data_IF_754600221507
#
_entry.id   IF_754600221507
#
_cell.length_a   1.000
_cell.length_b   1.000
_cell.length_c   1.000
_cell.angle_alpha   90.00
_cell.angle_beta   90.00
_cell.angle_gamma   90.00
#
_symmetry.space_group_name_H-M   'P 1'
#
loop_
_entity.id
_entity.type
_entity.pdbx_description
1 polymer ?
#
# COMPACT_ATOMS: atom_id res chain seq x y z
N UNK A 1 22.33 -12.42 8.91
CA UNK A 1 21.18 -11.94 9.24
C UNK A 1 20.20 -13.21 10.09
N UNK A 2 20.45 -13.19 11.50
CA UNK A 2 19.29 -13.71 11.87
C UNK A 2 18.85 -12.79 13.15
N UNK A 3 17.31 -13.04 13.25
CA UNK A 3 16.70 -12.54 13.61
C UNK A 3 16.71 -12.70 15.09
N UNK A 4 16.81 -12.25 16.12
CA UNK A 4 17.08 -11.91 17.81
C UNK A 4 15.47 -12.74 18.47
N UNK A 5 14.63 -13.61 17.51
CA UNK A 5 13.97 -14.38 18.28
C UNK A 5 13.60 -15.33 18.65
N UNK A 6 13.93 -15.21 20.30
CA UNK A 6 13.97 -16.41 20.80
C UNK A 6 12.84 -17.68 20.72
N UNK A 7 12.47 -18.35 19.72
CA UNK A 7 11.05 -18.82 19.69
C UNK A 7 11.66 -20.15 18.10
N UNK A 8 11.43 -21.46 18.39
CA UNK A 8 11.44 -22.21 17.67
C UNK A 8 10.77 -22.40 16.02
N UNK A 9 9.89 -21.10 16.22
CA UNK A 9 8.77 -20.80 14.78
C UNK A 9 8.77 -19.88 14.20
N UNK A 10 10.19 -19.10 14.40
CA UNK A 10 10.00 -17.95 13.70
C UNK A 10 10.28 -17.96 12.19
N UNK A 11 8.47 -17.31 11.77
CA UNK A 11 8.64 -17.19 10.62
C UNK A 11 8.62 -15.61 9.80
N UNK A 12 10.24 -15.32 10.41
CA UNK A 12 10.77 -14.28 9.67
C UNK A 12 11.09 -14.26 8.18
N UNK A 13 11.55 -15.45 7.96
CA UNK A 13 11.59 -15.86 6.52
C UNK A 13 10.49 -15.30 5.80
N UNK A 14 9.62 -15.91 5.94
CA UNK A 14 8.24 -15.99 5.34
C UNK A 14 7.75 -14.35 4.93
N UNK A 15 8.17 -13.43 5.96
CA UNK A 15 7.89 -11.98 5.87
C UNK A 15 9.17 -11.04 5.16
N UNK A 16 10.08 -11.76 5.29
CA UNK A 16 11.06 -10.96 4.63
C UNK A 16 11.34 -11.50 3.12
N UNK A 17 10.37 -12.40 2.76
CA UNK A 17 10.10 -13.21 1.24
C UNK A 17 8.94 -11.86 0.84
N UNK A 18 7.81 -11.82 1.32
CA UNK A 18 6.64 -11.15 1.14
C UNK A 18 6.62 -9.94 1.80
N UNK A 19 7.38 -9.43 1.70
CA UNK A 19 7.46 -7.95 2.66
C UNK A 19 7.09 -7.03 1.58
N UNK A 20 7.60 -6.74 0.11
CA UNK A 20 7.09 -5.52 -0.40
C UNK A 20 5.73 -5.95 -0.89
N UNK A 21 5.41 -7.31 -1.45
CA UNK A 21 3.75 -7.47 -1.45
C UNK A 21 2.69 -7.16 0.03
N UNK A 22 3.38 -7.55 1.08
CA UNK A 22 2.32 -7.16 2.27
C UNK A 22 2.71 -5.49 2.26
N UNK A 23 3.50 -4.90 2.02
CA UNK A 23 3.92 -3.48 2.03
C UNK A 23 3.09 -3.04 0.71
N UNK A 24 2.25 -3.31 -0.23
CA UNK A 24 1.67 -3.16 -1.35
C UNK A 24 0.44 -4.03 -1.23
N UNK A 25 -0.07 -4.37 -0.40
CA UNK A 25 -1.47 -5.15 0.20
C UNK A 25 -1.31 -5.79 -1.29
N UNK A 26 -0.75 -6.57 -1.89
CA UNK A 26 -1.11 -7.53 -3.21
C UNK A 26 -1.22 -8.88 -2.87
N UNK A 27 -0.86 -9.00 -1.71
CA UNK A 27 -1.07 -10.83 -0.82
C UNK A 27 -3.01 -11.41 -0.77
N UNK A 28 -2.55 -11.93 -0.21
CA UNK A 28 -4.31 -13.05 -0.26
C UNK A 28 -4.67 -11.82 1.52
N UNK A 29 -6.11 -12.13 1.51
CA UNK A 29 -5.81 -11.47 3.00
C UNK A 29 -5.91 -12.30 4.17
N UNK A 30 -5.68 -13.47 3.83
CA UNK A 30 -5.05 -14.65 4.85
C UNK A 30 -3.58 -14.63 5.07
N UNK A 31 -2.92 -14.03 3.92
CA UNK A 31 -1.05 -14.01 4.14
C UNK A 31 -1.05 -12.71 4.93
N UNK A 32 -1.80 -11.75 4.62
CA UNK A 32 -1.67 -10.28 5.05
C UNK A 32 -1.61 -10.19 6.77
N UNK A 33 -3.19 -11.41 7.43
CA UNK A 33 -3.35 -11.36 8.42
C UNK A 33 -2.20 -12.28 9.19
N UNK A 34 -1.54 -12.97 8.90
CA UNK A 34 -0.51 -14.25 9.21
C UNK A 34 0.57 -13.25 9.24
N UNK A 35 0.96 -12.28 8.98
CA UNK A 35 2.19 -11.48 8.09
C UNK A 35 1.64 -10.56 9.41
N UNK A 36 1.36 -9.46 9.33
CA UNK A 36 0.66 -8.74 10.54
C UNK A 36 0.94 -9.05 11.91
N UNK A 37 0.04 -10.49 12.06
CA UNK A 37 0.20 -10.87 12.90
C UNK A 37 2.03 -11.26 13.69
N UNK A 38 2.68 -11.90 12.90
CA UNK A 38 3.96 -11.64 12.73
C UNK A 38 4.56 -10.35 13.45
N UNK A 39 4.62 -9.38 12.27
CA UNK A 39 5.05 -8.10 12.62
C UNK A 39 4.93 -7.35 13.75
N UNK A 40 3.77 -7.47 14.48
CA UNK A 40 3.65 -6.71 15.65
C UNK A 40 3.72 -7.17 16.65
N UNK A 41 4.35 -8.69 16.51
CA UNK A 41 5.40 -9.71 17.60
C UNK A 41 7.03 -9.53 17.57
N UNK A 42 7.16 -9.15 16.70
CA UNK A 42 8.46 -8.63 15.69
C UNK A 42 8.95 -7.79 15.59
N UNK A 43 10.11 -6.94 16.48
CA UNK A 43 10.76 -5.67 16.84
C UNK A 43 11.19 -5.28 14.91
N UNK A 44 11.73 -6.70 15.21
CA UNK A 44 13.17 -6.77 13.65
C UNK A 44 12.19 -6.46 12.33
N UNK A 45 11.17 -7.53 12.22
CA UNK A 45 10.21 -7.32 11.22
C UNK A 45 9.46 -6.02 11.01
N UNK A 46 8.85 -5.51 12.24
CA UNK A 46 8.42 -4.43 12.18
C UNK A 46 9.24 -3.31 11.42
N UNK A 47 10.48 -3.28 12.24
CA UNK A 47 11.44 -2.34 11.26
C UNK A 47 11.85 -2.34 10.22
N UNK A 48 11.91 -3.54 9.58
CA UNK A 48 12.18 -3.82 8.01
C UNK A 48 10.53 -3.26 7.19
N UNK A 49 9.32 -3.94 7.59
CA UNK A 49 7.81 -3.14 7.01
C UNK A 49 8.28 -1.52 6.99
N UNK A 50 8.07 -1.27 8.27
CA UNK A 50 8.52 0.29 8.17
C UNK A 50 9.16 0.92 7.15
N UNK A 51 10.66 0.51 7.00
CA UNK A 51 11.85 1.16 6.33
C UNK A 51 11.33 0.98 4.93
N UNK A 52 10.53 -0.02 4.45
CA UNK A 52 10.24 -0.12 3.11
C UNK A 52 8.73 0.84 2.81
N UNK A 53 7.69 1.07 3.52
CA UNK A 53 6.92 2.30 3.78
C UNK A 53 7.26 3.26 3.78
N UNK A 54 8.10 3.75 4.55
CA UNK A 54 8.84 5.18 4.66
C UNK A 54 9.28 5.52 3.15
N UNK A 55 10.18 4.17 3.00
CA UNK A 55 11.15 4.36 1.25
C UNK A 55 10.13 4.52 0.11
N UNK A 56 8.99 3.56 -0.13
CA UNK A 56 8.11 3.89 -0.86
C UNK A 56 6.98 5.48 -0.48
N UNK A 57 7.21 6.12 0.53
CA UNK A 57 6.57 7.50 0.85
C UNK A 57 7.30 8.25 0.33
N UNK A 58 9.13 8.11 0.79
CA UNK A 58 10.06 8.98 0.35
C UNK A 58 9.87 8.70 -1.73
N UNK A 59 9.22 8.08 -2.11
CA UNK A 59 9.48 7.65 -3.37
C UNK A 59 8.19 8.52 -4.08
N UNK A 60 6.82 8.03 -3.52
CA UNK A 60 5.45 9.12 -4.08
C UNK A 60 5.69 10.52 -3.88
N UNK A 61 6.19 10.87 -2.86
CA UNK A 61 6.34 12.01 -2.93
C UNK A 61 7.37 13.22 -3.86
N UNK A 62 8.59 11.94 -4.32
CA UNK A 62 9.36 12.73 -5.20
C UNK A 62 9.25 12.52 -6.99
N UNK A 63 8.50 11.26 -7.06
CA UNK A 63 7.80 10.80 -8.54
C UNK A 63 6.29 11.50 -8.55
N UNK A 64 5.99 12.57 -8.20
CA UNK A 64 4.70 13.16 -7.98
C UNK A 64 4.47 13.66 -9.73
N UNK A 65 4.19 13.14 -10.83
CA UNK A 65 3.86 13.24 -11.82
C UNK A 65 2.52 13.63 -12.04
N UNK A 66 1.75 15.04 -12.27
CA UNK A 66 0.75 15.15 -12.17
C UNK A 66 -0.11 14.77 -13.45
N UNK A 67 -0.88 13.68 -12.99
CA UNK A 67 -1.78 13.05 -14.29
C UNK A 67 -2.38 14.03 -15.30
N UNK A 68 -2.20 14.00 -16.94
CA UNK A 68 -2.30 15.21 -17.45
C UNK A 68 -3.71 15.39 -17.46
N UNK A 69 -4.29 16.66 -17.47
CA UNK A 69 -5.74 17.37 -17.68
C UNK A 69 -6.46 16.56 -18.37
N UNK A 70 -6.54 16.22 -19.33
CA UNK A 70 -7.22 15.69 -20.82
C UNK A 70 -6.87 14.16 -20.41
N UNK A 71 -6.39 13.27 -19.43
CA UNK A 71 -6.60 12.44 -18.88
C UNK A 71 -7.42 12.15 -17.93
N UNK A 72 -7.44 12.79 -16.74
CA UNK A 72 -8.42 13.28 -15.45
C UNK A 72 -9.89 13.67 -16.20
N UNK A 73 -9.71 14.67 -17.38
CA UNK A 73 -10.97 14.93 -17.58
C UNK A 73 -12.02 13.75 -18.59
N UNK A 74 -10.85 12.70 -18.73
CA UNK A 74 -11.58 11.36 -19.92
C UNK A 74 -12.21 10.48 -18.73
N UNK A 75 -11.37 10.17 -17.60
CA UNK A 75 -11.44 9.81 -16.28
C UNK A 75 -12.98 9.97 -15.54
N UNK A 76 -12.82 11.40 -15.25
CA UNK A 76 -13.97 11.81 -14.26
C UNK A 76 -15.56 11.59 -15.38
N UNK A 77 -15.45 11.53 -16.53
CA UNK A 77 -16.65 11.92 -17.57
C UNK A 77 -16.76 10.51 -17.82
N UNK A 78 -16.02 9.09 -17.44
CA UNK A 78 -16.18 7.98 -18.06
C UNK A 78 -17.28 7.19 -16.68
N UNK A 79 -16.60 7.88 -15.24
CA UNK A 79 -16.85 7.31 -13.96
C UNK A 79 -18.37 8.31 -13.63
N UNK A 80 -18.45 9.44 -14.22
CA UNK A 80 -19.72 9.98 -14.02
C UNK A 80 -21.24 9.75 -14.60
N UNK A 81 -20.66 8.69 -16.01
CA UNK A 81 -21.52 8.41 -16.65
C UNK A 81 -22.00 7.13 -16.03
N UNK A 82 -21.03 6.33 -15.80
CA UNK A 82 -21.37 4.76 -14.63
C UNK A 82 -22.54 5.31 -13.57
N UNK A 83 -21.86 6.56 -12.76
CA UNK A 83 -22.76 7.20 -11.18
C UNK A 83 -23.75 7.85 -12.05
N UNK A 84 -24.58 8.00 -13.53
CA UNK A 84 -25.88 8.22 -13.93
C UNK A 84 -26.86 7.66 -13.24
N UNK A 85 -26.50 6.51 -12.70
CA UNK A 85 -27.87 5.32 -11.91
C UNK A 85 -27.42 5.87 -10.41
N UNK A 86 -26.87 6.45 -9.49
CA UNK A 86 -26.76 6.89 -8.40
C UNK A 86 -26.26 7.98 -7.61
N UNK A 87 -26.90 9.37 -7.80
CA UNK A 87 -26.86 10.53 -8.21
C UNK A 87 -26.02 11.27 -6.93
N UNK A 88 -24.67 11.16 -7.39
CA UNK A 88 -23.73 11.74 -6.45
C UNK A 88 -22.82 12.52 -7.49
N UNK A 89 -23.03 14.16 -7.64
CA UNK A 89 -21.82 14.77 -7.94
C UNK A 89 -21.19 15.58 -7.80
N UNK A 90 -19.48 14.55 -8.30
CA UNK A 90 -18.31 15.14 -8.53
C UNK A 90 -18.09 16.38 -8.79
N UNK A 91 -17.80 17.72 -7.73
CA UNK A 91 -17.44 18.89 -8.73
C UNK A 91 -15.78 19.13 -8.52
N UNK A 92 -14.98 19.13 -9.80
CA UNK A 92 -13.39 19.26 -9.51
C UNK A 92 -13.39 20.58 -9.56
N UNK A 93 -13.02 21.68 -8.36
CA UNK A 93 -12.52 22.58 -8.26
C UNK A 93 -11.13 23.19 -9.08
N UNK A 94 -11.03 23.54 -9.99
CA UNK A 94 -9.74 23.51 -10.38
C UNK A 94 -8.80 24.52 -9.42
N UNK A 95 -8.24 24.33 -8.34
CA UNK A 95 -7.29 24.96 -8.08
C UNK A 95 -6.05 23.89 -7.75
N UNK A 96 -4.90 24.49 -7.83
CA UNK A 96 -3.17 23.96 -7.92
C UNK A 96 -3.47 23.56 -6.87
#
# INVERSE_FOLDING_TARGET
MSCGCGSDDCRCDEVMADLYEFVDETLSPSQIHRLAAHISGCPHCAAHAEGERELRALMARQCRESAPARLRGRIVRTIAASDGQNGMSITISESY
#
